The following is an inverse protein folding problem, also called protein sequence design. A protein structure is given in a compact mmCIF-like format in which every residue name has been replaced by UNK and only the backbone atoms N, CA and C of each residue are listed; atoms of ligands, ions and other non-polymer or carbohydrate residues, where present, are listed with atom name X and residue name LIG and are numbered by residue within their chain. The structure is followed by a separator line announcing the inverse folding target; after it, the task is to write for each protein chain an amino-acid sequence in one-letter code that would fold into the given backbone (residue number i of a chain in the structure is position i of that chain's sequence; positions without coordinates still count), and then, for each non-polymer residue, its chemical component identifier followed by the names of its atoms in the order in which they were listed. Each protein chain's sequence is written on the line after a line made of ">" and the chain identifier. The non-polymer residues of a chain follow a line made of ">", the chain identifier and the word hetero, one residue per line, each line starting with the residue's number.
data_IF_243412773577
#
_entry.id   IF_243412773577
#
_cell.length_a   1.000
_cell.length_b   1.000
_cell.length_c   1.000
_cell.angle_alpha   90.00
_cell.angle_beta   90.00
_cell.angle_gamma   90.00
#
_symmetry.space_group_name_H-M   'P 1'
#
loop_
_entity.id
_entity.type
_entity.pdbx_description
1 polymer ?
#
# COMPACT_ATOMS: atom_id res chain seq x y z
N UNK A 1 33.70 16.54 -2.31
CA UNK A 1 33.66 17.66 -2.88
C UNK A 1 33.09 17.88 -4.39
N UNK A 2 32.70 16.86 -4.73
CA UNK A 2 32.56 16.62 -6.25
C UNK A 2 31.17 16.02 -6.61
N UNK A 3 29.61 16.48 -5.64
CA UNK A 3 28.84 15.54 -6.55
C UNK A 3 27.53 16.94 -6.26
N UNK A 4 27.86 18.45 -6.01
CA UNK A 4 26.89 19.37 -6.41
C UNK A 4 27.03 20.04 -7.20
N UNK A 5 27.53 19.84 -7.75
CA UNK A 5 27.72 20.86 -9.59
C UNK A 5 26.97 20.10 -10.49
N UNK A 6 26.04 19.15 -10.30
CA UNK A 6 25.33 18.68 -11.68
C UNK A 6 24.09 19.42 -11.66
N UNK A 7 23.33 20.18 -10.39
CA UNK A 7 22.37 20.60 -10.82
C UNK A 7 22.16 22.17 -11.16
N UNK A 8 23.11 23.14 -11.32
CA UNK A 8 22.72 23.84 -12.24
C UNK A 8 22.54 24.52 -13.09
N UNK A 9 21.69 24.10 -14.04
CA UNK A 9 21.19 24.61 -15.21
C UNK A 9 19.98 24.15 -15.99
N UNK A 10 18.75 25.12 -15.62
CA UNK A 10 17.68 25.84 -16.61
C UNK A 10 16.71 26.19 -15.67
N UNK A 11 16.20 27.81 -15.41
CA UNK A 11 15.07 27.89 -14.87
C UNK A 11 14.90 28.59 -16.54
N UNK A 12 13.45 27.90 -17.14
CA UNK A 12 12.50 28.51 -17.77
C UNK A 12 11.41 28.85 -17.14
N UNK A 13 10.69 30.11 -16.83
CA UNK A 13 9.66 30.63 -16.39
C UNK A 13 8.31 29.79 -17.20
N UNK A 14 7.46 29.02 -16.80
CA UNK A 14 6.19 28.95 -17.49
C UNK A 14 4.94 29.24 -16.56
N UNK A 15 4.48 29.89 -16.82
CA UNK A 15 2.76 30.37 -16.05
C UNK A 15 1.98 29.27 -15.67
N UNK A 16 1.68 29.04 -14.04
CA UNK A 16 0.89 27.83 -13.55
C UNK A 16 -0.28 29.09 -14.45
N UNK A 17 -1.19 28.26 -14.96
CA UNK A 17 -2.22 28.46 -15.22
C UNK A 17 -3.24 27.41 -14.45
N UNK A 18 -4.00 27.85 -13.34
CA UNK A 18 -5.25 27.63 -13.12
C UNK A 18 -6.09 27.02 -14.08
N UNK A 19 -6.38 25.73 -14.11
CA UNK A 19 -7.73 25.03 -14.81
C UNK A 19 -8.11 23.84 -14.27
N UNK A 20 -9.44 24.18 -14.18
CA UNK A 20 -10.44 22.65 -13.76
C UNK A 20 -10.14 21.37 -14.72
N UNK A 21 -10.35 20.81 -14.12
CA UNK A 21 -11.00 19.14 -14.04
C UNK A 21 -11.38 19.24 -15.76
N UNK A 22 -10.43 18.97 -16.45
CA UNK A 22 -9.97 18.27 -17.69
C UNK A 22 -9.11 17.67 -17.69
N UNK A 23 -9.08 16.05 -18.46
CA UNK A 23 -8.41 14.79 -19.38
C UNK A 23 -7.85 15.10 -20.10
N UNK A 24 -6.44 15.39 -20.52
CA UNK A 24 -6.15 15.79 -21.82
C UNK A 24 -6.65 14.09 -23.08
N UNK A 25 -7.14 15.41 -23.88
CA UNK A 25 -7.14 14.35 -25.29
C UNK A 25 -6.43 13.48 -25.80
N UNK A 26 -5.58 12.70 -25.68
CA UNK A 26 -4.39 11.87 -26.56
C UNK A 26 -5.26 10.91 -27.44
N UNK A 27 -5.67 11.33 -28.65
CA UNK A 27 -6.05 10.55 -29.77
C UNK A 27 -4.79 10.31 -30.60
N UNK A 28 -4.58 8.78 -30.58
CA UNK A 28 -3.48 8.51 -31.92
C UNK A 28 -1.92 8.22 -31.61
N UNK A 29 -1.66 7.17 -30.65
CA UNK A 29 -0.35 6.91 -30.61
C UNK A 29 -0.14 5.32 -29.81
N UNK A 30 -1.11 4.54 -29.68
CA UNK A 30 -1.60 3.56 -28.47
C UNK A 30 -1.21 2.32 -28.79
N UNK A 31 -1.50 1.64 -29.82
CA UNK A 31 -1.12 0.50 -30.38
C UNK A 31 0.17 -0.12 -30.86
N UNK A 32 1.35 1.01 -31.16
CA UNK A 32 2.45 0.14 -31.31
C UNK A 32 3.49 0.12 -29.93
N UNK A 33 3.06 1.20 -29.33
CA UNK A 33 3.00 1.21 -27.76
C UNK A 33 3.12 -0.18 -27.09
N UNK A 34 1.77 -0.90 -27.12
CA UNK A 34 1.21 -1.90 -26.30
C UNK A 34 2.47 -2.90 -26.62
N UNK A 35 2.97 -3.34 -28.14
CA UNK A 35 3.49 -4.37 -27.91
C UNK A 35 4.99 -4.56 -27.51
N UNK A 36 5.54 -3.57 -27.42
CA UNK A 36 7.30 -3.20 -27.07
C UNK A 36 6.71 -3.55 -25.39
N UNK A 37 6.15 -2.73 -24.66
CA UNK A 37 5.67 -3.33 -23.38
C UNK A 37 5.11 -4.79 -22.70
N UNK A 38 4.56 -5.39 -23.42
CA UNK A 38 4.49 -6.41 -23.05
C UNK A 38 5.43 -7.77 -22.62
N UNK A 39 6.85 -7.84 -23.62
CA UNK A 39 7.87 -8.64 -23.47
C UNK A 39 8.72 -7.67 -22.23
N UNK A 40 8.45 -7.02 -21.88
CA UNK A 40 9.66 -6.00 -20.64
C UNK A 40 8.67 -6.40 -19.27
N UNK A 41 7.46 -6.57 -19.58
CA UNK A 41 6.84 -6.65 -18.05
C UNK A 41 6.22 -7.96 -17.65
N UNK A 42 6.90 -9.09 -18.54
CA UNK A 42 6.63 -10.31 -18.06
C UNK A 42 6.34 -11.19 -16.37
N UNK A 43 7.63 -9.97 -15.88
CA UNK A 43 7.51 -10.53 -14.37
C UNK A 43 6.62 -9.53 -13.49
N UNK A 44 5.63 -8.43 -14.14
CA UNK A 44 4.62 -7.73 -13.05
C UNK A 44 3.27 -8.35 -13.22
N UNK A 45 3.38 -9.06 -14.50
CA UNK A 45 2.24 -9.48 -14.31
C UNK A 45 1.31 -10.19 -13.22
N UNK A 46 0.84 -9.54 -12.34
CA UNK A 46 0.43 -10.34 -11.05
C UNK A 46 -1.15 -9.76 -10.83
N UNK A 47 -1.64 -10.44 -9.98
CA UNK A 47 -3.05 -10.62 -9.18
C UNK A 47 -3.05 -10.55 -7.81
N UNK A 48 -3.36 -8.99 -7.35
CA UNK A 48 -2.78 -8.66 -6.14
C UNK A 48 -4.47 -8.79 -5.44
N UNK A 49 -4.41 -9.54 -3.82
CA UNK A 49 -6.42 -9.61 -3.19
C UNK A 49 -5.48 -8.32 -2.22
N UNK A 50 -6.08 -7.64 -1.60
CA UNK A 50 -6.09 -7.40 -0.51
C UNK A 50 -7.31 -7.46 0.21
N UNK A 51 -7.16 -8.30 1.27
CA UNK A 51 -8.11 -8.87 2.90
C UNK A 51 -7.69 -8.02 3.70
N UNK A 52 -8.93 -7.29 4.23
CA UNK A 52 -9.33 -6.99 5.70
C UNK A 52 -10.11 -7.14 6.53
N UNK A 53 -9.77 -8.22 7.62
CA UNK A 53 -10.59 -8.76 8.43
C UNK A 53 -10.44 -8.34 9.95
N UNK A 54 -11.41 -8.37 10.82
CA UNK A 54 -11.17 -8.01 12.00
C UNK A 54 -10.11 -8.60 13.07
N UNK A 55 -9.62 -7.85 13.83
CA UNK A 55 -8.20 -8.22 14.72
C UNK A 55 -9.08 -9.38 15.59
N UNK A 56 -10.43 -9.52 15.60
CA UNK A 56 -10.87 -10.90 16.68
C UNK A 56 -11.31 -11.91 15.41
N UNK A 57 -10.38 -12.10 14.16
CA UNK A 57 -10.63 -13.45 13.60
C UNK A 57 -9.96 -14.32 14.16
N UNK A 58 -11.06 -15.35 13.93
CA UNK A 58 -10.01 -17.02 14.62
C UNK A 58 -9.06 -16.99 13.84
N UNK A 59 -8.06 -17.10 14.22
CA UNK A 59 -6.59 -17.60 14.27
C UNK A 59 -6.60 -19.19 13.53
N UNK A 60 -7.22 -20.15 13.71
CA UNK A 60 -7.22 -21.39 13.26
C UNK A 60 -8.24 -21.34 11.83
N UNK A 61 -9.00 -20.45 11.45
CA UNK A 61 -9.72 -20.51 10.09
C UNK A 61 -8.37 -19.91 9.35
N UNK A 62 -8.20 -18.24 9.89
CA UNK A 62 -6.57 -17.84 9.09
C UNK A 62 -5.64 -18.89 8.86
N UNK A 63 -4.84 -19.71 9.81
CA UNK A 63 -4.62 -20.81 9.23
C UNK A 63 -4.48 -22.09 7.94
N UNK A 64 -6.14 -22.49 8.48
CA UNK A 64 -6.59 -23.30 7.96
C UNK A 64 -6.44 -22.49 5.95
N UNK A 65 -6.67 -21.42 6.04
CA UNK A 65 -7.28 -20.60 4.46
C UNK A 65 -5.46 -20.55 4.05
N UNK A 66 -3.99 -20.76 4.87
CA UNK A 66 -3.20 -20.81 4.51
C UNK A 66 -3.08 -21.90 4.14
N UNK A 67 -2.95 -23.11 4.70
CA UNK A 67 -2.82 -24.39 4.27
C UNK A 67 -3.81 -24.91 2.88
N UNK A 68 -5.16 -24.11 2.69
CA UNK A 68 -5.59 -24.10 1.67
C UNK A 68 -4.80 -23.23 0.08
N UNK A 69 -4.31 -22.62 0.55
CA UNK A 69 -3.41 -21.42 -0.48
C UNK A 69 -2.32 -22.60 -0.93
N UNK A 70 -1.56 -23.07 -0.13
CA UNK A 70 -0.54 -24.10 -0.15
C UNK A 70 -1.09 -25.30 -0.73
N UNK A 71 -2.10 -25.73 -1.30
CA UNK A 71 -2.64 -26.79 -2.56
C UNK A 71 -1.97 -26.08 -3.66
N UNK A 72 -1.68 -24.75 -3.71
CA UNK A 72 -2.05 -24.18 -5.24
C UNK A 72 -0.21 -24.13 -5.58
N UNK A 73 0.26 -23.33 -4.56
CA UNK A 73 1.49 -23.02 -4.56
C UNK A 73 2.67 -23.14 -3.34
N UNK A 74 4.00 -23.44 -3.61
CA UNK A 74 4.93 -23.72 -2.58
C UNK A 74 5.96 -22.84 -2.52
N UNK A 75 5.63 -22.34 -1.11
CA UNK A 75 6.73 -21.53 -0.44
C UNK A 75 8.23 -21.35 -0.57
N UNK A 76 9.21 -20.56 -0.68
CA UNK A 76 10.59 -20.94 -0.74
C UNK A 76 10.80 -20.08 0.32
N UNK A 77 10.42 -19.22 0.89
CA UNK A 77 10.94 -18.22 1.96
C UNK A 77 9.34 -18.10 3.05
N UNK A 78 9.85 -18.11 4.24
CA UNK A 78 9.08 -17.39 5.25
C UNK A 78 9.30 -16.92 6.27
N UNK A 79 8.65 -15.67 6.77
CA UNK A 79 9.04 -14.50 7.55
C UNK A 79 7.80 -14.45 8.50
N UNK A 80 8.73 -14.47 9.47
CA UNK A 80 8.20 -13.72 11.01
C UNK A 80 8.75 -12.73 11.85
N UNK A 81 8.61 -12.06 12.94
CA UNK A 81 9.08 -11.54 14.22
C UNK A 81 10.13 -12.27 14.50
N UNK A 82 10.01 -13.39 14.90
CA UNK A 82 11.00 -14.72 15.86
C UNK A 82 12.32 -14.52 14.50
N UNK A 83 12.63 -14.18 13.28
CA UNK A 83 13.60 -14.37 12.31
C UNK A 83 13.91 -13.08 12.55
N UNK A 84 13.61 -12.02 13.14
CA UNK A 84 13.71 -10.84 12.98
C UNK A 84 13.29 -9.77 12.03
N UNK A 85 12.72 -8.32 12.16
CA UNK A 85 11.72 -7.51 11.49
C UNK A 85 12.71 -7.82 10.32
N UNK A 86 11.92 -7.74 9.32
CA UNK A 86 12.63 -7.68 7.40
C UNK A 86 12.84 -8.95 7.14
N UNK A 87 13.43 -10.05 8.18
CA UNK A 87 13.76 -11.19 7.65
C UNK A 87 13.10 -12.15 7.10
N UNK A 88 13.57 -13.19 6.05
CA UNK A 88 13.20 -14.29 5.98
C UNK A 88 13.94 -15.36 5.88
N UNK A 89 13.56 -16.79 6.22
CA UNK A 89 14.56 -18.04 6.33
C UNK A 89 13.31 -18.86 5.23
N UNK A 90 14.45 -19.81 4.94
CA UNK A 90 13.93 -20.62 3.90
C UNK A 90 12.88 -21.12 4.46
N UNK A 91 12.31 -21.99 3.68
CA UNK A 91 10.50 -22.39 3.96
C UNK A 91 10.82 -23.91 4.07
N UNK A 92 9.88 -24.37 4.89
CA UNK A 92 10.12 -25.65 5.46
C UNK A 92 8.81 -26.15 6.50
N UNK A 93 8.20 -27.12 6.02
CA UNK A 93 6.45 -27.07 6.52
C UNK A 93 6.04 -27.39 7.57
N UNK A 94 7.56 -28.32 8.41
CA UNK A 94 7.68 -28.09 9.79
C UNK A 94 7.28 -26.83 10.60
N UNK A 95 8.35 -25.52 9.53
CA UNK A 95 7.80 -24.26 10.51
C UNK A 95 7.02 -23.49 10.53
N UNK A 96 6.08 -23.89 9.39
CA UNK A 96 4.84 -22.96 9.82
C UNK A 96 3.92 -22.93 10.73
N UNK A 97 3.31 -24.03 11.13
CA UNK A 97 3.10 -23.78 12.78
C UNK A 97 3.30 -23.19 13.50
N UNK A 98 4.74 -23.16 14.05
CA UNK A 98 5.35 -22.31 15.10
C UNK A 98 5.77 -20.78 14.39
N UNK A 99 5.92 -21.04 13.53
CA UNK A 99 6.36 -19.56 12.84
C UNK A 99 4.88 -18.87 13.16
N UNK A 100 3.81 -19.03 12.71
CA UNK A 100 2.14 -19.12 12.82
C UNK A 100 2.01 -18.76 14.01
N UNK A 101 1.63 -19.60 14.71
CA UNK A 101 1.32 -19.14 16.02
C UNK A 101 2.33 -18.05 17.26
N UNK A 102 3.43 -18.30 16.91
CA UNK A 102 4.58 -17.31 17.59
C UNK A 102 4.35 -15.67 17.08
N UNK A 103 3.43 -15.75 16.17
CA UNK A 103 2.93 -14.58 15.34
C UNK A 103 2.35 -14.20 15.59
N UNK A 104 1.35 -15.02 15.46
CA UNK A 104 -0.31 -14.92 15.87
C UNK A 104 -0.77 -14.60 17.71
N UNK A 105 0.46 -14.63 18.41
CA UNK A 105 -0.15 -14.81 19.60
C UNK A 105 -0.84 -13.45 20.28
N UNK A 106 -1.00 -13.72 21.58
CA UNK A 106 -2.20 -12.18 21.94
C UNK A 106 -1.52 -11.53 22.47
N UNK A 107 -0.26 -11.52 23.00
CA UNK A 107 0.84 -10.35 23.42
C UNK A 107 1.42 -10.04 22.08
N UNK A 108 1.28 -10.23 21.16
CA UNK A 108 1.55 -9.11 19.71
C UNK A 108 1.05 -8.25 19.28
N UNK A 109 1.35 -7.05 19.61
CA UNK A 109 0.44 -5.50 19.15
C UNK A 109 0.56 -5.51 17.57
N UNK A 110 2.30 -6.24 17.07
CA UNK A 110 2.20 -5.92 15.96
C UNK A 110 2.90 -7.48 15.03
N UNK A 111 1.71 -7.81 13.79
CA UNK A 111 1.61 -8.99 13.39
C UNK A 111 2.62 -8.44 11.72
N UNK A 112 3.70 -9.57 11.36
CA UNK A 112 4.42 -9.26 10.23
C UNK A 112 4.73 -10.37 9.86
N UNK A 113 3.45 -11.54 9.46
CA UNK A 113 4.31 -12.94 8.90
C UNK A 113 3.85 -13.15 7.25
N UNK A 114 5.05 -13.57 6.83
CA UNK A 114 4.60 -13.87 5.51
C UNK A 114 5.34 -15.03 5.20
N UNK A 115 4.68 -15.17 3.86
CA UNK A 115 5.44 -16.58 2.54
C UNK A 115 5.88 -16.30 1.28
N UNK A 116 6.55 -16.10 1.08
CA UNK A 116 7.08 -15.84 -0.51
C UNK A 116 7.47 -17.24 -1.25
N UNK A 117 7.23 -17.03 -2.86
CA UNK A 117 7.72 -18.15 -3.56
C UNK A 117 7.60 -17.68 -5.25
N UNK A 118 7.86 -18.46 -5.62
CA UNK A 118 7.74 -18.00 -7.17
C UNK A 118 6.31 -18.02 -7.70
N UNK A 119 6.02 -16.88 -8.06
CA UNK A 119 4.53 -16.33 -8.73
C UNK A 119 3.50 -15.94 -7.98
N UNK A 120 4.19 -16.10 -6.21
CA UNK A 120 3.27 -16.03 -5.57
C UNK A 120 3.77 -14.63 -4.14
N UNK A 121 2.98 -14.26 -3.28
CA UNK A 121 3.14 -13.83 -1.71
C UNK A 121 2.03 -13.58 -1.17
N UNK A 122 1.99 -13.58 0.07
CA UNK A 122 0.96 -13.72 0.93
C UNK A 122 1.84 -13.31 2.25
N UNK A 123 1.30 -12.04 2.61
CA UNK A 123 1.74 -11.61 3.85
C UNK A 123 0.06 -11.13 4.59
N UNK A 124 0.15 -11.43 6.17
CA UNK A 124 -0.48 -10.81 7.26
C UNK A 124 0.17 -9.86 8.31
N UNK A 125 -0.37 -8.98 7.96
CA UNK A 125 0.36 -7.38 8.64
C UNK A 125 -0.93 -6.85 9.61
N UNK A 126 -0.57 -6.27 10.74
CA UNK A 126 -1.05 -5.69 12.20
C UNK A 126 -0.23 -4.89 12.59
N UNK A 127 -0.83 -3.12 12.58
CA UNK A 127 0.31 -2.31 12.99
C UNK A 127 -0.17 -2.45 14.38
N UNK A 128 0.60 -2.49 15.24
CA UNK A 128 0.15 -1.80 16.87
C UNK A 128 -1.62 -1.44 17.21
N UNK A 129 -1.88 -0.33 16.07
CA UNK A 129 -2.78 0.04 16.51
C UNK A 129 -3.91 -0.10 15.89
N UNK A 130 -3.75 -0.96 14.57
CA UNK A 130 -4.68 -1.04 13.39
C UNK A 130 -5.85 -1.80 13.95
N UNK A 131 -7.54 -1.70 13.77
CA UNK A 131 -8.53 -2.20 13.98
C UNK A 131 -8.32 -3.80 13.34
N UNK A 132 -7.96 -3.79 12.01
CA UNK A 132 -8.24 -4.59 11.41
C UNK A 132 -6.76 -5.73 10.92
N UNK A 133 -6.91 -6.49 10.57
CA UNK A 133 -5.96 -7.43 10.07
C UNK A 133 -5.74 -7.34 8.50
N UNK A 134 -4.55 -6.98 7.99
CA UNK A 134 -4.61 -6.92 6.58
C UNK A 134 -3.63 -8.28 6.35
N UNK A 135 -4.58 -8.48 5.12
CA UNK A 135 -3.68 -9.85 4.25
C UNK A 135 -3.75 -9.33 3.08
N UNK A 136 -2.45 -9.33 2.31
CA UNK A 136 -1.48 -9.31 0.69
C UNK A 136 -1.57 -10.17 0.25
N UNK A 137 -2.77 -10.95 -0.98
CA UNK A 137 -2.04 -11.75 -1.61
C UNK A 137 -1.66 -11.23 -3.25
N UNK A 138 -0.77 -11.81 -3.67
CA UNK A 138 -0.09 -11.86 -5.11
C UNK A 138 0.51 -12.96 -6.00
N UNK A 139 -0.02 -13.19 -7.08
CA UNK A 139 -0.24 -14.39 -7.58
C UNK A 139 -0.26 -13.98 -9.03
N UNK A 140 0.73 -14.99 -9.49
CA UNK A 140 0.70 -14.99 -11.61
C UNK A 140 -1.12 -15.08 -11.70
N UNK A 141 -1.29 -15.19 -13.09
CA UNK A 141 -2.77 -14.90 -13.35
C UNK A 141 -3.64 -16.38 -13.25
N UNK A 142 -2.73 -17.11 -14.05
CA UNK A 142 -3.10 -18.63 -14.10
C UNK A 142 -3.14 -18.84 -12.80
N UNK A 143 -2.55 -18.58 -11.38
CA UNK A 143 -2.59 -19.18 -10.39
C UNK A 143 -3.57 -18.63 -9.61
N UNK A 144 -4.37 -17.22 -9.72
CA UNK A 144 -5.35 -16.45 -9.04
C UNK A 144 -6.52 -17.16 -9.70
N UNK A 145 -6.59 -17.19 -10.69
CA UNK A 145 -7.83 -17.84 -11.16
C UNK A 145 -8.22 -19.16 -11.01
N UNK A 146 -7.19 -20.27 -10.63
CA UNK A 146 -7.50 -21.44 -9.64
C UNK A 146 -7.68 -21.06 -8.12
N UNK A 147 -6.97 -20.10 -7.54
CA UNK A 147 -7.08 -20.06 -5.92
C UNK A 147 -8.63 -19.11 -5.39
N UNK A 148 -8.62 -18.69 -6.75
CA UNK A 148 -9.85 -17.55 -6.53
C UNK A 148 -11.31 -17.83 -6.13
N UNK A 149 -11.89 -19.22 -6.13
CA UNK A 149 -12.86 -19.58 -5.47
C UNK A 149 -12.38 -19.73 -3.85
N UNK A 150 -11.07 -20.16 -3.77
CA UNK A 150 -11.32 -20.65 -1.98
C UNK A 150 -10.79 -18.65 -1.65
N UNK A 151 -10.36 -18.10 -2.11
CA UNK A 151 -10.17 -16.54 -1.70
C UNK A 151 -11.38 -15.63 -0.98
N UNK A 152 -12.18 -16.02 -2.45
CA UNK A 152 -13.89 -15.85 -2.21
C UNK A 152 -14.57 -16.07 -1.34
N UNK A 153 -14.61 -17.68 -1.25
CA UNK A 153 -15.24 -17.96 0.04
C UNK A 153 -14.30 -17.21 1.28
N UNK A 154 -13.40 -17.63 1.77
CA UNK A 154 -12.74 -16.54 2.85
C UNK A 154 -13.23 -15.37 2.99
N UNK A 155 -13.29 -14.51 2.07
CA UNK A 155 -13.44 -13.06 2.01
C UNK A 155 -14.90 -13.25 1.96
N UNK A 156 -16.22 -14.39 1.82
CA UNK A 156 -17.31 -14.07 2.39
C UNK A 156 -17.43 -14.19 3.53
N UNK A 157 -16.94 -14.78 4.25
CA UNK A 157 -16.77 -15.71 5.64
C UNK A 157 -16.23 -14.73 6.80
N UNK A 158 -15.39 -14.17 6.09
CA UNK A 158 -14.58 -13.53 7.45
C UNK A 158 -13.96 -12.07 6.79
N UNK A 159 -14.04 -11.31 6.09
CA UNK A 159 -13.70 -10.24 5.61
C UNK A 159 -14.38 -8.71 5.93
N UNK A 160 -14.23 -7.83 5.84
CA UNK A 160 -15.23 -6.55 6.42
C UNK A 160 -14.76 -5.52 5.23
N UNK A 161 -13.55 -5.68 4.49
CA UNK A 161 -13.80 -5.21 2.83
C UNK A 161 -12.59 -6.30 2.22
N UNK A 162 -12.42 -6.46 0.74
CA UNK A 162 -11.72 -7.06 0.01
C UNK A 162 -11.28 -6.46 -1.54
N UNK A 163 -10.55 -6.50 -2.00
CA UNK A 163 -10.12 -5.93 -3.02
C UNK A 163 -9.38 -7.04 -4.03
N UNK A 164 -9.17 -6.66 -5.85
CA UNK A 164 -8.19 -7.44 -6.60
C UNK A 164 -7.95 -6.11 -7.61
N UNK A 165 -6.83 -6.20 -7.42
CA UNK A 165 -6.08 -5.53 -8.79
C UNK A 165 -5.65 -6.23 -9.34
N UNK A 166 -4.86 -5.78 -10.92
CA UNK A 166 -3.81 -5.48 -11.40
C UNK A 166 -2.40 -4.76 -10.71
N UNK A 167 -1.30 -6.02 -10.17
CA UNK A 167 -0.62 -5.70 -9.24
C UNK A 167 0.49 -4.36 -9.96
N UNK A 168 -0.17 -4.25 -11.53
CA UNK A 168 0.89 -2.80 -12.48
C UNK A 168 0.54 -2.05 -12.16
N UNK A 169 -0.71 -2.26 -12.02
CA UNK A 169 -1.81 -0.56 -12.58
C UNK A 169 -1.38 -0.10 -10.86
N UNK A 170 -1.91 -1.11 -9.73
CA UNK A 170 -1.54 -0.43 -8.61
C UNK A 170 -0.43 0.26 -8.21
N UNK A 171 0.65 -0.15 -8.69
CA UNK A 171 2.10 0.30 -8.20
C UNK A 171 2.43 1.64 -9.06
N UNK A 172 2.06 1.65 -10.27
CA UNK A 172 1.77 2.94 -11.28
C UNK A 172 0.64 3.62 -10.68
N UNK A 173 -0.61 3.44 -9.77
CA UNK A 173 -1.46 4.58 -9.86
C UNK A 173 -1.01 5.09 -8.59
N UNK A 174 -0.05 4.31 -7.56
CA UNK A 174 0.43 5.01 -6.25
C UNK A 174 1.55 5.17 -6.47
N UNK A 175 2.67 5.52 -7.44
CA UNK A 175 3.48 5.90 -7.24
C UNK A 175 3.84 7.57 -7.39
N UNK A 176 4.35 8.14 -6.32
CA UNK A 176 4.53 9.66 -6.77
C UNK A 176 5.75 10.41 -7.37
N UNK A 177 6.84 9.35 -7.66
CA UNK A 177 8.09 10.01 -8.36
C UNK A 177 8.08 9.89 -9.64
N UNK A 178 8.41 11.49 -10.15
CA UNK A 178 8.08 10.92 -11.90
C UNK A 178 9.56 9.73 -12.43
N UNK A 179 10.33 10.00 -11.77
CA UNK A 179 11.36 8.93 -11.92
C UNK A 179 11.34 7.93 -12.19
N UNK A 180 10.02 7.25 -11.06
CA UNK A 180 9.99 6.24 -11.23
C UNK A 180 9.33 5.54 -11.80
N UNK A 181 8.13 6.78 -12.77
CA UNK A 181 7.44 6.57 -13.66
C UNK A 181 7.84 6.01 -14.74
N UNK A 182 9.06 7.17 -15.22
CA UNK A 182 9.72 7.11 -16.50
C UNK A 182 10.34 5.39 -16.03
N UNK A 183 10.82 4.90 -15.01
CA UNK A 183 11.75 3.45 -14.87
C UNK A 183 10.50 2.73 -15.31
N UNK A 184 9.61 2.81 -15.15
CA UNK A 184 8.11 1.79 -15.58
C UNK A 184 7.86 1.41 -16.50
N UNK A 185 8.33 3.13 -17.39
CA UNK A 185 8.30 3.09 -19.05
C UNK A 185 6.83 3.70 -19.33
N UNK A 186 6.19 4.55 -18.18
CA UNK A 186 4.54 5.45 -18.31
C UNK A 186 5.06 7.16 -18.77
N UNK A 187 4.42 7.23 -19.33
CA UNK A 187 4.27 8.93 -19.23
C UNK A 187 4.21 9.47 -18.22
N UNK A 188 4.96 10.68 -17.48
CA UNK A 188 4.50 11.56 -16.58
C UNK A 188 3.51 12.11 -17.36
N UNK A 189 3.67 12.64 -18.25
CA UNK A 189 2.32 14.07 -18.60
C UNK A 189 1.16 13.64 -18.46
N UNK A 190 0.53 11.72 -17.99
CA UNK A 190 -0.63 11.45 -17.84
C UNK A 190 -1.06 11.94 -16.87
N UNK A 191 -0.33 11.72 -15.61
CA UNK A 191 -0.91 12.06 -14.07
C UNK A 191 -0.90 13.09 -13.61
N UNK A 192 -1.22 13.93 -12.94
CA UNK A 192 -1.79 15.33 -12.19
C UNK A 192 -0.38 15.27 -11.07
N UNK A 193 -0.19 16.91 -11.11
CA UNK A 193 1.30 16.54 -10.88
C UNK A 193 0.92 17.85 -9.52
N UNK A 194 1.73 17.40 -8.50
CA UNK A 194 1.60 18.52 -7.19
C UNK A 194 3.48 19.10 -7.15
N UNK A 195 3.04 20.23 -6.25
CA UNK A 195 4.31 19.91 -5.34
C UNK A 195 4.74 19.76 -4.09
N UNK A 196 5.88 19.23 -4.02
CA UNK A 196 6.47 17.81 -3.71
C UNK A 196 6.97 18.77 -1.89
N UNK A 197 7.40 17.85 -0.92
CA UNK A 197 7.71 18.35 0.30
C UNK A 197 8.73 19.11 0.21
N UNK A 198 10.04 18.46 -0.72
CA UNK A 198 11.45 18.89 -1.18
C UNK A 198 11.09 20.14 -2.50
N UNK A 199 10.11 20.77 -2.80
CA UNK A 199 9.61 22.04 -3.64
C UNK A 199 9.79 21.38 -5.03
N UNK A 200 10.36 20.30 -5.62
CA UNK A 200 10.07 19.48 -6.50
C UNK A 200 8.77 19.27 -6.84
N UNK A 201 8.92 18.98 -8.33
CA UNK A 201 7.31 18.35 -8.86
C UNK A 201 7.19 16.61 -8.76
N UNK A 202 6.34 16.18 -7.87
CA UNK A 202 5.40 14.98 -7.77
C UNK A 202 4.27 14.70 -8.84
N UNK A 203 4.18 13.51 -8.46
CA UNK A 203 2.70 13.01 -8.75
C UNK A 203 1.75 13.37 -7.66
N UNK A 204 0.71 14.07 -8.00
CA UNK A 204 -0.68 13.73 -6.72
C UNK A 204 -1.18 12.96 -7.20
N UNK A 205 -0.69 11.72 -6.40
CA UNK A 205 -1.43 10.34 -6.26
C UNK A 205 -2.63 10.15 -6.04
N UNK A 206 -3.13 11.17 -4.71
CA UNK A 206 -4.64 11.37 -4.80
C UNK A 206 -5.55 11.63 -5.88
N UNK A 207 -5.14 12.19 -6.72
CA UNK A 207 -6.06 12.43 -7.97
C UNK A 207 -6.29 10.94 -8.65
N UNK A 208 -4.83 10.59 -8.54
CA UNK A 208 -5.17 8.97 -9.81
C UNK A 208 -6.25 8.42 -9.53
N UNK A 209 -7.61 8.27 -10.37
CA UNK A 209 -8.48 6.85 -10.00
C UNK A 209 -8.16 5.66 -9.62
N UNK A 210 -7.04 5.00 -9.70
CA UNK A 210 -6.62 3.78 -9.12
C UNK A 210 -5.72 3.87 -7.39
N UNK A 211 -5.52 5.07 -7.10
CA UNK A 211 -5.28 5.82 -5.83
C UNK A 211 -5.67 4.97 -4.54
N UNK A 212 -5.31 4.04 -3.52
CA UNK A 212 -5.34 3.12 -3.20
C UNK A 212 -4.78 3.75 -1.52
N UNK A 213 -5.83 4.34 -0.46
CA UNK A 213 -5.45 4.37 1.07
C UNK A 213 -5.30 3.35 1.99
N UNK A 214 -4.21 3.78 3.01
CA UNK A 214 -3.73 2.52 3.44
C UNK A 214 -4.05 2.93 4.67
N UNK A 215 -5.14 2.32 5.34
CA UNK A 215 -5.08 2.88 7.10
C UNK A 215 -6.07 2.07 7.89
N UNK A 216 -5.72 2.04 9.00
CA UNK A 216 -6.17 1.17 9.80
C UNK A 216 -6.21 -0.50 9.56
N UNK A 217 -5.45 -0.75 8.49
CA UNK A 217 -5.42 -1.85 7.90
C UNK A 217 -6.11 -2.50 7.13
N UNK A 218 -6.91 -1.23 6.43
CA UNK A 218 -8.07 -1.17 5.34
C UNK A 218 -7.09 -0.83 4.34
N UNK A 219 -7.75 -0.79 3.11
CA UNK A 219 -7.38 -0.82 1.34
C UNK A 219 -8.56 -0.27 1.15
N UNK A 220 -8.58 1.43 0.62
CA UNK A 220 -9.39 2.25 0.07
C UNK A 220 -9.51 2.77 -1.22
N UNK A 221 -10.24 2.50 -2.35
CA UNK A 221 -10.02 2.76 -3.44
C UNK A 221 -10.79 2.57 -4.56
N UNK A 222 -11.03 2.60 -5.77
CA UNK A 222 -11.53 2.17 -6.60
C UNK A 222 -10.57 0.89 -7.67
N UNK A 223 -10.82 -0.38 -7.08
CA UNK A 223 -10.01 -1.56 -7.69
C UNK A 223 -11.16 -2.12 -8.77
N UNK A 224 -10.14 -3.25 -9.35
CA UNK A 224 -10.94 -3.77 -10.29
C UNK A 224 -12.18 -4.77 -9.93
N UNK A 225 -12.13 -5.01 -8.92
CA UNK A 225 -13.27 -5.79 -8.46
C UNK A 225 -13.09 -5.84 -6.50
N UNK A 226 -14.51 -5.46 -5.70
CA UNK A 226 -14.23 -5.38 -4.26
C UNK A 226 -15.17 -5.93 -3.57
N UNK A 227 -15.17 -6.34 -2.32
CA UNK A 227 -16.18 -7.26 -1.64
C UNK A 227 -16.65 -6.28 -0.48
N UNK A 228 -17.60 -6.42 -0.03
CA UNK A 228 -17.55 -5.25 1.27
C UNK A 228 -19.26 -6.23 2.10
N UNK A 229 -17.91 -6.67 3.11
CA UNK A 229 -18.99 -7.10 4.33
C UNK A 229 -19.72 -6.30 5.17
N UNK A 230 -20.76 -7.07 5.80
CA UNK A 230 -21.46 -6.63 6.92
C UNK A 230 -20.62 -5.34 7.98
N UNK A 231 -19.57 -5.47 8.50
CA UNK A 231 -18.98 -4.51 9.23
C UNK A 231 -18.59 -2.93 8.14
N UNK A 232 -18.46 -3.42 6.96
CA UNK A 232 -18.33 -2.12 5.86
C UNK A 232 -19.24 -1.01 6.24
N UNK A 233 -20.46 -1.54 6.34
CA UNK A 233 -21.66 -0.65 6.20
C UNK A 233 -21.37 0.57 7.85
N UNK A 234 -20.42 0.21 8.64
CA UNK A 234 -20.93 1.05 9.70
C UNK A 234 -20.14 2.56 9.11
N UNK A 235 -19.31 2.43 8.03
CA UNK A 235 -19.14 3.83 7.35
C UNK A 235 -19.13 3.83 6.00
N UNK A 236 -19.56 3.29 5.37
CA UNK A 236 -20.06 3.15 3.63
C UNK A 236 -21.28 3.27 3.93
N UNK A 237 -22.20 4.29 3.08
CA UNK A 237 -23.51 3.59 2.88
C UNK A 237 -24.00 2.30 1.87
N UNK A 238 -24.60 1.43 2.32
CA UNK A 238 -25.15 0.27 1.60
C UNK A 238 -25.73 0.50 0.47
N UNK A 239 -26.80 1.39 0.66
CA UNK A 239 -27.77 1.73 -0.71
C UNK A 239 -26.56 2.33 -1.66
N UNK A 240 -25.93 3.51 -1.57
CA UNK A 240 -24.88 3.81 -2.61
C UNK A 240 -24.34 2.90 -3.50
N UNK A 241 -24.02 1.72 -2.13
CA UNK A 241 -23.15 0.40 -2.64
C UNK A 241 -23.58 -0.36 -3.55
N UNK A 242 -24.61 -0.88 -3.33
CA UNK A 242 -26.11 -1.20 -3.67
C UNK A 242 -26.64 -1.61 -5.35
N UNK A 243 -26.51 -0.04 -5.05
CA UNK A 243 -27.23 0.53 -6.61
C UNK A 243 -26.09 1.47 -7.15
N UNK A 244 -24.84 1.11 -7.36
CA UNK A 244 -23.59 1.73 -7.87
C UNK A 244 -23.97 1.00 -9.47
N UNK A 245 -23.22 1.87 -10.50
CA UNK A 245 -23.36 0.93 -11.65
C UNK A 245 -22.16 0.99 -12.38
N UNK A 246 -21.75 -0.55 -12.37
CA UNK A 246 -20.84 -0.98 -12.69
C UNK A 246 -21.02 -2.46 -13.75
N UNK A 247 -20.21 -2.59 -14.06
CA UNK A 247 -19.63 -4.31 -14.78
C UNK A 247 -21.09 -5.30 -14.08
N UNK A 248 -20.86 -5.84 -12.64
CA UNK A 248 -21.42 -6.61 -12.06
C UNK A 248 -21.29 -6.02 -10.33
N UNK A 249 -22.98 -5.88 -9.92
CA UNK A 249 -23.28 -5.87 -9.28
C UNK A 249 -23.98 -6.82 -8.08
N UNK A 250 -23.65 -7.41 -7.16
CA UNK A 250 -24.03 -8.54 -7.05
C UNK A 250 -24.07 -8.69 -5.30
N UNK A 251 -25.06 -9.56 -4.66
CA UNK A 251 -25.26 -9.83 -3.12
C UNK A 251 -25.04 -11.17 -2.89
N UNK A 252 -23.89 -11.16 -2.69
CA UNK A 252 -23.42 -12.64 -1.91
C UNK A 252 -24.26 -13.29 -0.73
N UNK A 253 -23.81 -14.43 -0.27
CA UNK A 253 -24.43 -14.72 0.80
C UNK A 253 -23.16 -13.97 2.01
N UNK A 254 -23.74 -14.16 3.27
CA UNK A 254 -23.37 -13.41 4.65
C UNK A 254 -23.55 -11.81 4.26
N UNK A 255 -24.50 -11.07 3.60
CA UNK A 255 -24.68 -9.81 3.20
C UNK A 255 -23.66 -9.15 2.68
N UNK A 256 -22.29 -9.85 2.04
CA UNK A 256 -21.10 -9.56 1.14
C UNK A 256 -22.02 -8.43 0.09
N UNK A 257 -21.62 -8.08 -0.32
CA UNK A 257 -21.67 -7.33 -1.62
C UNK A 257 -20.48 -6.98 -2.52
N UNK A 258 -20.46 -7.69 -4.26
CA UNK A 258 -19.43 -7.54 -4.66
C UNK A 258 -19.59 -6.22 -6.04
N UNK A 259 -18.79 -5.61 -6.16
CA UNK A 259 -18.91 -4.45 -7.30
C UNK A 259 -17.75 -5.47 -8.24
N UNK A 260 -17.90 -5.50 -9.06
CA UNK A 260 -16.43 -5.05 -10.27
C UNK A 260 -17.10 -4.28 -11.55
N UNK A 261 -15.85 -3.23 -11.42
CA UNK A 261 -16.24 -1.83 -12.34
C UNK A 261 -16.11 -2.15 -13.39
N UNK A 262 -15.44 -3.07 -14.45
CA UNK A 262 -15.03 -3.51 -15.63
C UNK A 262 -14.90 -5.08 -15.78
N UNK A 263 -15.21 -5.32 -17.07
CA UNK A 263 -15.37 -6.85 -17.69
C UNK A 263 -14.11 -7.18 -17.27
N UNK A 264 -12.62 -6.88 -17.96
CA UNK A 264 -11.49 -7.17 -17.65
C UNK A 264 -10.48 -6.95 -16.68
N UNK A 265 -9.61 -7.28 -16.13
CA UNK A 265 -8.84 -6.51 -15.25
C UNK A 265 -7.67 -5.89 -15.93
N UNK A 266 -7.34 -6.46 -17.30
CA UNK A 266 -6.33 -5.79 -17.94
C UNK A 266 -7.10 -4.43 -18.70
N UNK A 267 -7.97 -3.97 -18.57
CA UNK A 267 -8.36 -2.85 -19.38
C UNK A 267 -8.24 -1.67 -18.36
N UNK A 268 -7.35 -1.52 -17.72
CA UNK A 268 -7.39 -0.53 -16.54
C UNK A 268 -6.65 0.69 -17.21
N UNK A 269 -6.16 0.39 -18.57
CA UNK A 269 -5.86 1.85 -18.85
C UNK A 269 -6.89 2.16 -19.57
N UNK A 270 -7.97 1.57 -20.17
CA UNK A 270 -9.21 2.55 -20.90
C UNK A 270 -10.01 3.31 -19.90
N UNK A 271 -10.02 4.73 -20.47
CA UNK A 271 -10.08 5.99 -20.07
C UNK A 271 -11.97 5.69 -19.18
N UNK A 272 -12.79 4.79 -19.89
CA UNK A 272 -14.33 4.60 -19.20
C UNK A 272 -13.75 4.00 -17.68
N UNK A 273 -12.68 2.93 -17.76
CA UNK A 273 -12.57 2.28 -16.46
C UNK A 273 -11.99 3.32 -15.48
N UNK A 274 -11.09 3.69 -15.99
CA UNK A 274 -10.87 5.26 -14.98
C UNK A 274 -11.56 5.94 -14.40
N UNK A 275 -12.98 6.14 -15.62
CA UNK A 275 -13.95 7.28 -14.99
C UNK A 275 -14.53 6.16 -14.10
N UNK A 276 -14.46 4.97 -14.04
CA UNK A 276 -15.93 4.17 -13.32
C UNK A 276 -15.25 4.03 -11.77
N UNK A 277 -14.28 4.05 -11.81
CA UNK A 277 -12.89 4.14 -10.53
C UNK A 277 -13.11 5.46 -9.74
N UNK A 278 -12.95 6.55 -10.34
CA UNK A 278 -13.30 7.65 -9.50
C UNK A 278 -14.89 8.00 -9.25
N UNK A 279 -15.86 7.75 -10.19
CA UNK A 279 -17.54 7.92 -10.11
C UNK A 279 -17.71 7.18 -8.60
N UNK A 280 -16.80 5.66 -8.58
CA UNK A 280 -16.99 4.99 -7.40
C UNK A 280 -16.57 5.33 -6.17
N UNK A 281 -15.38 6.09 -6.16
CA UNK A 281 -14.70 6.93 -5.04
C UNK A 281 -15.12 7.80 -4.85
N UNK A 282 -15.81 8.70 -5.64
CA UNK A 282 -16.39 9.89 -5.14
C UNK A 282 -18.13 9.90 -5.03
N UNK A 283 -18.68 8.62 -5.28
CA UNK A 283 -20.29 8.35 -4.68
C UNK A 283 -20.02 7.65 -3.56
N UNK A 284 -18.97 7.12 -3.44
CA UNK A 284 -19.14 6.48 -2.06
C UNK A 284 -18.09 6.80 -0.67
N UNK A 285 -17.69 8.03 -1.05
CA UNK A 285 -17.05 9.04 -0.01
C UNK A 285 -15.92 8.21 -0.11
N UNK A 286 -15.25 7.94 -0.67
CA UNK A 286 -13.80 6.74 -0.45
C UNK A 286 -12.86 7.84 0.53
N UNK A 287 -12.53 9.04 -0.16
CA UNK A 287 -11.45 9.62 -0.02
C UNK A 287 -11.59 10.49 1.73
N UNK A 288 -12.86 10.81 1.88
CA UNK A 288 -13.32 11.60 2.70
C UNK A 288 -13.19 10.48 4.20
N UNK A 289 -13.68 9.44 3.80
CA UNK A 289 -13.75 8.36 4.78
C UNK A 289 -12.50 7.95 5.46
N UNK A 290 -11.31 7.61 4.27
CA UNK A 290 -9.81 7.29 4.42
C UNK A 290 -9.14 8.65 5.49
N UNK A 291 -9.86 9.89 4.72
CA UNK A 291 -8.69 10.72 5.65
C UNK A 291 -9.37 10.89 6.98
N UNK A 292 -10.55 10.88 7.26
CA UNK A 292 -11.24 10.62 8.55
C UNK A 292 -10.30 9.87 9.31
N UNK A 293 -10.26 8.37 8.88
CA UNK A 293 -9.99 7.40 9.19
C UNK A 293 -8.34 7.30 10.05
N UNK A 294 -7.01 7.95 8.83
CA UNK A 294 -6.10 8.41 8.75
C UNK A 294 -5.68 9.27 9.88
N UNK A 295 -6.96 10.50 10.44
CA UNK A 295 -6.74 11.76 11.47
C UNK A 295 -6.92 10.68 12.43
N UNK A 296 -8.00 9.74 12.74
CA UNK A 296 -8.25 9.02 13.85
C UNK A 296 -7.12 8.45 14.24
N UNK A 297 -6.36 7.83 13.71
CA UNK A 297 -4.93 7.16 13.66
C UNK A 297 -4.14 7.71 13.79
N UNK A 298 -3.88 9.04 13.78
CA UNK A 298 -2.80 10.19 13.60
C UNK A 298 -3.15 10.51 15.54
N UNK A 299 -4.38 10.93 15.81
CA UNK A 299 -4.64 10.85 17.04
C UNK A 299 -4.44 10.20 18.06
N UNK A 300 -4.82 8.61 17.79
CA UNK A 300 -4.47 8.12 18.53
C UNK A 300 -3.09 7.63 18.77
N UNK A 301 -2.27 7.77 17.77
CA UNK A 301 -0.55 7.73 17.61
C UNK A 301 -0.25 8.74 18.73
N UNK A 302 -0.74 10.19 19.07
CA UNK A 302 -0.37 11.14 19.24
C UNK A 302 -1.09 10.64 20.82
N UNK A 303 -2.02 10.18 21.34
CA UNK A 303 -2.01 9.77 22.92
C UNK A 303 -1.61 8.74 23.27
N UNK A 304 -1.50 7.59 22.57
CA UNK A 304 -0.53 6.83 22.86
C UNK A 304 0.71 6.59 22.64
N UNK A 305 1.35 7.81 22.04
CA UNK A 305 3.06 8.11 21.95
C UNK A 305 3.77 8.03 23.38
N UNK A 306 4.48 7.25 23.88
CA UNK A 306 5.61 7.57 24.89
C UNK A 306 6.27 8.39 24.76
N UNK A 307 6.68 9.62 25.76
CA UNK A 307 7.25 10.63 25.52
C UNK A 307 8.80 10.69 25.65
N UNK A 308 8.96 9.51 26.51
CA UNK A 308 10.36 9.35 26.40
C UNK A 308 10.99 8.43 25.25
N UNK A 309 10.05 8.15 24.57
CA UNK A 309 10.90 7.44 22.93
C UNK A 309 10.98 7.85 21.87
N UNK A 310 12.13 8.96 21.72
CA UNK A 310 12.37 9.78 20.64
C UNK A 310 13.79 9.21 20.02
N UNK A 311 14.46 8.56 20.27
CA UNK A 311 15.72 8.27 19.43
C UNK A 311 15.63 7.25 18.79
N UNK A 312 15.30 7.49 17.99
CA UNK A 312 15.41 6.64 16.49
C UNK A 312 17.08 5.99 16.30
N UNK A 313 17.56 5.41 17.01
CA UNK A 313 19.02 4.83 16.28
C UNK A 313 19.00 4.06 15.43
N UNK A 314 18.87 4.62 14.17
CA UNK A 314 19.27 3.81 12.52
C UNK A 314 20.66 3.33 12.37
N UNK A 315 20.50 2.32 12.36
CA UNK A 315 22.01 2.30 12.30
C UNK A 315 22.37 2.03 11.03
N UNK A 316 23.19 2.87 9.86
CA UNK A 316 23.33 2.87 8.90
C UNK A 316 25.17 2.65 8.56
N UNK A 317 25.66 1.31 8.51
CA UNK A 317 27.04 1.14 8.25
C UNK A 317 27.19 1.40 7.03
N UNK A 318 27.45 2.70 6.65
CA UNK A 318 28.55 2.76 5.80
C UNK A 318 29.73 3.33 6.29
N UNK A 319 30.67 2.65 6.42
CA UNK A 319 32.09 3.63 6.58
C UNK A 319 32.34 3.50 7.54
N UNK A 320 31.65 3.00 8.93
CA UNK A 320 31.51 2.79 10.39
C UNK A 320 30.87 4.43 10.89
N UNK A 321 30.46 4.74 10.32
CA UNK A 321 29.53 6.33 11.08
C UNK A 321 27.92 5.72 10.98
N UNK A 322 27.69 6.07 12.59
CA UNK A 322 26.06 6.15 13.05
C UNK A 322 25.93 7.20 12.94
N UNK A 323 24.91 7.14 12.42
CA UNK A 323 23.59 8.31 11.94
C UNK A 323 22.63 8.42 13.47
N UNK A 324 22.63 9.59 14.13
CA UNK A 324 21.40 9.41 15.37
C UNK A 324 20.34 10.42 15.07
N UNK A 325 19.11 10.20 14.70
CA UNK A 325 17.91 11.21 14.48
C UNK A 325 17.48 11.56 16.24
N UNK A 326 17.57 12.87 16.11
CA UNK A 326 16.81 13.23 17.61
C UNK A 326 15.34 14.25 17.30
N UNK A 327 13.96 14.20 17.03
CA UNK A 327 12.94 14.94 17.19
C UNK A 327 13.12 16.06 18.01
N UNK A 328 12.66 16.83 17.57
CA UNK A 328 12.34 17.83 18.40
C UNK A 328 10.98 19.03 18.45
N UNK A 329 10.77 19.24 19.49
CA UNK A 329 9.86 20.40 19.52
C UNK A 329 10.21 21.58 19.83
N UNK A 330 10.25 22.54 19.67
CA UNK A 330 10.62 24.15 20.57
C UNK A 330 12.04 23.74 21.18
N UNK A 331 13.11 23.22 20.17
CA UNK A 331 14.72 22.63 20.78
C UNK A 331 14.28 21.63 22.07
N UNK A 332 13.16 21.13 22.74
CA UNK A 332 13.20 19.85 23.37
C UNK A 332 12.59 18.49 22.65
N UNK A 333 13.66 17.54 22.84
CA UNK A 333 12.62 16.10 22.85
C UNK A 333 11.66 15.96 22.47
N UNK A 334 10.80 15.59 21.06
CA UNK A 334 9.60 15.40 20.92
C UNK A 334 9.52 14.27 20.55
N UNK A 335 8.14 13.44 20.25
CA UNK A 335 7.64 12.35 19.44
C UNK A 335 7.24 13.31 18.36
N UNK A 336 7.95 12.12 17.06
CA UNK A 336 7.95 12.29 15.77
C UNK A 336 7.00 13.46 15.23
N UNK A 337 5.99 12.36 15.57
CA UNK A 337 4.80 13.40 15.16
C UNK A 337 3.99 14.24 15.74
N UNK A 338 5.13 14.88 16.50
CA UNK A 338 4.84 16.41 16.70
C UNK A 338 5.66 17.03 16.84
N UNK A 339 7.29 16.58 16.27
CA UNK A 339 8.26 17.35 15.77
C UNK A 339 7.77 18.57 15.15
N UNK A 340 8.70 19.93 15.54
CA UNK A 340 8.66 20.98 14.38
C UNK A 340 10.52 20.67 13.44
N UNK A 341 11.12 20.03 13.95
CA UNK A 341 12.85 19.84 13.50
C UNK A 341 12.97 18.31 14.10
N UNK A 342 14.50 17.81 13.79
CA UNK A 342 14.71 16.45 13.85
C UNK A 342 16.14 17.55 13.42
N UNK A 343 17.11 16.86 14.55
CA UNK A 343 18.50 16.79 15.10
C UNK A 343 19.06 15.64 14.57
N UNK A 344 20.03 15.75 13.37
CA UNK A 344 20.86 14.62 12.70
C UNK A 344 22.38 14.78 13.00
N UNK A 345 22.63 13.76 14.01
CA UNK A 345 24.25 13.67 14.17
C UNK A 345 24.56 12.31 13.34
N UNK A 346 25.63 12.92 12.83
CA UNK A 346 27.01 11.06 12.78
C UNK A 346 27.96 11.05 13.62
N UNK A 347 28.43 9.20 14.37
CA UNK A 347 29.08 9.88 15.43
C UNK A 347 30.06 8.84 14.62
N UNK A 348 31.11 8.80 14.73
CA UNK A 348 32.65 7.71 14.14
C UNK A 348 31.81 6.22 14.97
N UNK A 349 33.12 5.72 14.59
CA UNK A 349 33.32 4.65 15.39
C UNK A 349 33.53 4.59 16.86
N UNK A 350 34.02 5.57 17.18
CA UNK A 350 34.45 5.73 19.12
C UNK A 350 33.24 6.74 19.79
N UNK A 351 32.15 6.95 18.78
CA UNK A 351 31.03 7.19 18.93
C UNK A 351 31.41 8.97 19.21
N UNK A 352 32.19 9.64 18.77
CA UNK A 352 32.12 10.82 18.35
C UNK A 352 31.69 11.50 17.57
N UNK A 353 30.79 12.78 17.46
CA UNK A 353 30.07 13.27 16.92
C UNK A 353 31.34 14.24 15.38
N UNK A 354 31.17 13.55 14.78
CA UNK A 354 31.81 13.98 13.14
C UNK A 354 30.96 15.12 12.17
N UNK A 355 29.51 15.03 12.62
CA UNK A 355 28.18 16.08 12.08
C UNK A 355 27.17 16.15 12.53
N UNK A 356 26.86 17.32 12.94
CA UNK A 356 25.48 17.48 12.69
C UNK A 356 24.61 18.76 12.20
N UNK A 357 23.47 18.54 12.14
CA UNK A 357 22.53 19.27 11.42
C UNK A 357 20.83 19.38 11.77
N UNK A 358 20.56 20.62 11.61
CA UNK A 358 19.11 20.56 12.24
C UNK A 358 18.34 20.80 10.94
N UNK A 359 17.10 19.60 10.77
CA UNK A 359 16.22 19.95 9.55
C UNK A 359 14.86 20.50 10.27
N UNK A 360 14.12 21.81 9.76
CA UNK A 360 13.02 21.52 9.62
C UNK A 360 11.98 21.17 9.45
N UNK A 361 11.08 20.40 9.97
CA UNK A 361 10.02 19.80 9.40
C UNK A 361 8.80 20.31 8.59
#
# INVERSE_FOLDING_TARGET
>A
MAFLDIFKKKKSDAELNQSADIIPESTGMIEDAHKSHEETNKGWKRINFHISCKDTIDKQKLYEFILVLLQYVTPTKIGASQYGSGHSVKYYPKRLPEAFESEMDESNDRITFHLDGDGFLFVIKKERLCKFIGITLSFDYDTADKVFPEIERFIVEDSVIASESDSYDEMVQNEPFISQLELLHEDPSDFPKCKGTLEDIEIDIEKNPGYVYKTQGLHLGGFYRMWFGEDSYAFLDKSDLRSFPCFENILLENDVTRITLNEHIEDYRNRENRQKQWEFRKKLHIDDIARRMQEEEKEFYKRNADPEINIQEGNFEHGGVRLVHTYLKNGNIAHRSEADSVEIRELDADGKEVFKDIIVL
#
